data_IF_697857866766
#
_entry.id   IF_697857866766
#
_cell.length_a   1.000
_cell.length_b   1.000
_cell.length_c   1.000
_cell.angle_alpha   90.00
_cell.angle_beta   90.00
_cell.angle_gamma   90.00
#
_symmetry.space_group_name_H-M   'P 1'
#
loop_
_entity.id
_entity.type
_entity.pdbx_description
1 polymer ?
#
# COMPACT_ATOMS: atom_id res chain seq x y z
N UNK A 1 4.89 -10.98 -12.38
CA UNK A 1 6.05 -10.44 -11.24
C UNK A 1 5.46 -9.84 -10.10
N UNK A 2 5.43 -10.36 -9.24
CA UNK A 2 5.33 -9.72 -8.16
C UNK A 2 6.59 -9.78 -7.31
N UNK A 3 7.43 -8.55 -7.45
CA UNK A 3 8.39 -8.29 -6.81
C UNK A 3 8.69 -7.70 -5.17
N UNK A 4 8.27 -9.09 -4.46
CA UNK A 4 8.21 -8.86 -2.78
C UNK A 4 9.01 -9.00 -2.07
N UNK A 5 10.10 -8.52 -2.37
CA UNK A 5 11.42 -7.68 -1.23
C UNK A 5 11.03 -7.73 -0.20
N UNK A 6 11.28 -8.73 0.80
CA UNK A 6 10.71 -7.63 2.26
C UNK A 6 11.89 -6.66 2.21
N UNK A 7 10.79 -5.84 2.74
CA UNK A 7 10.88 -4.04 2.60
C UNK A 7 11.60 -3.96 4.00
N UNK A 8 12.93 -2.72 3.82
CA UNK A 8 13.85 -2.35 4.66
C UNK A 8 12.90 -1.45 5.74
N UNK A 9 12.80 -2.00 7.29
CA UNK A 9 12.32 -1.61 8.10
C UNK A 9 13.02 0.11 8.54
N UNK A 10 12.48 1.13 9.05
CA UNK A 10 12.33 1.94 9.25
C UNK A 10 11.71 3.22 8.81
N UNK A 11 12.33 4.66 9.06
CA UNK A 11 11.57 5.59 8.44
C UNK A 11 12.10 6.11 7.02
N UNK A 12 11.34 6.03 5.59
CA UNK A 12 11.93 6.24 4.65
C UNK A 12 11.09 6.95 3.57
N UNK A 13 11.36 7.88 3.05
CA UNK A 13 10.71 8.42 1.79
C UNK A 13 10.31 7.94 0.84
N UNK A 14 8.85 8.18 0.14
CA UNK A 14 8.67 7.24 -0.63
C UNK A 14 7.62 8.65 -1.43
N UNK A 15 7.28 8.02 -2.74
CA UNK A 15 6.17 8.45 -3.59
C UNK A 15 4.91 8.51 -3.40
N UNK A 16 4.23 8.64 -2.59
CA UNK A 16 3.02 9.17 -2.50
C UNK A 16 2.03 9.17 -4.11
N UNK A 17 1.33 8.26 -4.44
CA UNK A 17 -0.04 7.90 -5.22
C UNK A 17 -0.81 7.82 -5.12
N UNK A 18 -1.04 9.82 -5.66
CA UNK A 18 -2.65 9.91 -5.60
C UNK A 18 -3.26 9.66 -7.46
N UNK A 19 -4.64 8.95 -7.39
CA UNK A 19 -5.43 8.83 -8.27
C UNK A 19 -5.55 10.12 -9.16
N UNK A 20 -5.09 11.57 -8.89
CA UNK A 20 -5.23 12.69 -9.31
C UNK A 20 -3.53 12.43 -10.06
N UNK A 21 -2.73 12.05 -10.38
CA UNK A 21 -1.91 12.34 -10.73
C UNK A 21 -0.79 13.23 -10.08
N UNK A 22 -1.00 13.10 -8.95
CA UNK A 22 0.09 14.48 -7.86
C UNK A 22 1.24 13.15 -7.29
N UNK A 23 2.13 13.31 -7.70
CA UNK A 23 3.40 12.71 -6.94
C UNK A 23 3.93 13.53 -6.16
N UNK A 24 3.82 13.56 -4.35
CA UNK A 24 4.42 14.02 -2.99
C UNK A 24 5.64 12.98 -3.00
N UNK A 25 6.14 13.63 -2.29
CA UNK A 25 7.32 12.61 -1.48
C UNK A 25 6.81 12.53 0.34
N UNK A 26 6.77 11.74 0.46
CA UNK A 26 6.13 11.35 1.69
C UNK A 26 6.86 10.54 3.14
N UNK A 27 7.36 10.46 4.32
CA UNK A 27 7.70 10.11 5.20
C UNK A 27 6.58 8.54 5.21
N UNK A 28 7.42 7.14 5.31
CA UNK A 28 6.57 6.15 6.05
C UNK A 28 7.31 5.33 7.42
N UNK A 29 6.88 5.43 7.84
CA UNK A 29 7.59 3.93 8.84
C UNK A 29 7.47 2.90 8.07
N UNK A 30 8.01 1.51 8.21
CA UNK A 30 8.26 0.24 7.88
C UNK A 30 8.67 -0.41 9.27
N UNK A 31 7.66 -1.49 9.36
CA UNK A 31 7.91 -2.01 10.43
C UNK A 31 6.79 -3.35 10.74
N UNK A 32 7.92 -4.51 10.30
CA UNK A 32 7.13 -6.26 10.24
C UNK A 32 6.11 -6.13 9.07
N UNK A 33 6.14 -5.85 8.41
CA UNK A 33 5.62 -5.66 6.94
C UNK A 33 4.56 -4.44 6.98
N UNK A 34 4.23 -4.00 7.92
CA UNK A 34 3.21 -2.73 8.04
C UNK A 34 3.77 -1.50 7.72
N UNK A 35 2.93 -0.42 6.88
CA UNK A 35 3.49 0.62 6.32
C UNK A 35 2.45 1.75 6.90
N UNK A 36 3.27 2.65 7.68
CA UNK A 36 2.23 3.79 8.21
C UNK A 36 2.63 5.33 7.59
N UNK A 37 2.23 6.02 7.65
CA UNK A 37 2.52 7.37 7.27
C UNK A 37 3.16 7.53 8.66
N UNK A 38 4.62 8.72 8.70
CA UNK A 38 5.80 8.47 9.78
C UNK A 38 4.82 10.32 10.38
N UNK A 39 4.99 10.41 11.48
CA UNK A 39 4.19 12.20 11.76
C UNK A 39 5.54 12.47 11.29
N UNK A 40 5.56 14.61 11.62
CA UNK A 40 6.53 15.07 11.69
C UNK A 40 7.73 15.26 12.04
N UNK A 41 7.53 14.76 13.76
CA UNK A 41 8.26 14.41 14.97
C UNK A 41 9.52 12.99 14.35
N UNK A 42 8.45 12.09 13.70
CA UNK A 42 9.29 10.88 13.64
C UNK A 42 10.20 11.40 12.16
N UNK A 43 9.79 12.36 11.28
CA UNK A 43 10.52 12.38 10.27
C UNK A 43 12.01 12.96 10.38
N UNK A 44 11.85 13.89 11.66
CA UNK A 44 12.38 15.23 11.85
C UNK A 44 14.08 15.02 12.03
N UNK A 45 14.30 13.51 12.43
CA UNK A 45 15.48 12.96 12.58
C UNK A 45 15.77 11.20 12.06
N UNK A 46 14.59 10.69 11.77
CA UNK A 46 14.87 9.10 11.34
C UNK A 46 14.70 8.73 9.95
N UNK A 47 14.72 9.70 8.82
CA UNK A 47 14.59 9.10 7.55
C UNK A 47 16.06 8.81 7.44
N UNK A 48 15.90 7.56 6.70
CA UNK A 48 17.19 7.02 6.73
C UNK A 48 17.50 6.89 5.03
N UNK A 49 16.57 7.48 4.12
CA UNK A 49 16.88 7.47 2.35
C UNK A 49 15.33 7.51 2.42
N UNK A 50 15.61 7.45 0.70
CA UNK A 50 14.51 7.39 -0.44
C UNK A 50 14.02 5.47 -0.65
N UNK A 51 13.28 5.29 -0.67
CA UNK A 51 13.06 4.02 -1.24
C UNK A 51 12.31 4.59 -2.54
N UNK A 52 12.79 3.97 -3.95
CA UNK A 52 11.98 4.02 -5.54
C UNK A 52 11.20 3.37 -5.31
N UNK A 53 9.83 3.43 -4.50
CA UNK A 53 8.74 2.65 -4.62
C UNK A 53 7.67 3.59 -4.14
N UNK A 54 6.09 3.18 -4.86
CA UNK A 54 4.96 4.44 -4.99
C UNK A 54 4.43 3.60 -3.77
N UNK A 55 3.53 4.41 -2.42
CA UNK A 55 2.71 3.77 -2.26
C UNK A 55 0.96 4.77 -2.39
N UNK A 56 0.03 3.89 -2.40
CA UNK A 56 -1.21 4.33 -2.21
C UNK A 56 -2.10 4.04 -1.50
N UNK A 57 -3.31 3.97 -1.26
CA UNK A 57 -4.21 3.81 -0.30
C UNK A 57 -4.32 2.37 -0.92
N UNK A 58 -4.67 1.37 0.09
CA UNK A 58 -5.42 0.08 -0.49
C UNK A 58 -6.73 0.38 -1.55
N UNK A 59 -6.43 -1.15 -2.31
CA UNK A 59 -7.57 -0.97 -3.48
C UNK A 59 -9.07 -1.42 -2.95
N UNK A 60 -10.20 -0.89 -3.26
CA UNK A 60 -11.54 -1.07 -2.18
C UNK A 60 -12.27 -1.62 -3.91
N UNK A 61 -12.27 -2.84 -4.03
CA UNK A 61 -13.02 -3.69 -5.36
C UNK A 61 -14.28 -3.34 -4.79
N UNK A 62 -15.40 -2.64 -5.46
CA UNK A 62 -17.08 -2.30 -4.89
C UNK A 62 -17.46 -3.16 -5.43
N UNK A 63 -17.26 -4.07 -6.38
CA UNK A 63 -17.73 -4.96 -7.47
C UNK A 63 -17.53 -6.40 -7.48
N UNK A 64 -17.43 -6.98 -6.80
CA UNK A 64 -17.09 -8.46 -6.68
C UNK A 64 -18.00 -9.16 -6.18
N UNK A 65 -17.91 -10.43 -7.31
CA UNK A 65 -19.14 -11.34 -6.93
C UNK A 65 -18.05 -12.60 -6.19
N UNK A 66 -18.12 -12.81 -4.67
CA UNK A 66 -17.25 -14.13 -4.18
C UNK A 66 -17.48 -14.84 -4.68
N UNK A 67 -18.33 -15.74 -4.83
CA UNK A 67 -19.07 -17.11 -5.52
C UNK A 67 -18.10 -17.22 -7.17
N UNK A 68 -17.60 -16.12 -7.96
CA UNK A 68 -17.16 -16.20 -8.93
C UNK A 68 -15.32 -16.05 -9.23
N UNK A 69 -15.08 -15.73 -8.07
CA UNK A 69 -13.59 -15.42 -7.86
C UNK A 69 -12.64 -16.36 -6.87
N UNK A 70 -11.20 -16.46 -7.84
CA UNK A 70 -10.40 -17.55 -7.54
C UNK A 70 -9.88 -16.36 -5.73
N UNK A 71 -9.87 -17.16 -4.74
CA UNK A 71 -9.51 -16.70 -3.85
C UNK A 71 -8.20 -16.36 -3.43
N UNK A 72 -7.25 -16.91 -3.93
CA UNK A 72 -5.64 -16.93 -3.63
C UNK A 72 -4.99 -15.42 -4.88
N UNK A 73 -5.85 -15.58 -6.04
CA UNK A 73 -5.68 -14.59 -6.81
C UNK A 73 -6.19 -13.45 -6.23
N UNK A 74 -7.13 -13.38 -5.68
CA UNK A 74 -8.26 -12.04 -4.71
C UNK A 74 -6.97 -11.65 -3.58
N UNK A 75 -6.62 -12.64 -2.90
CA UNK A 75 -5.31 -12.58 -1.69
C UNK A 75 -4.18 -12.26 -2.11
N UNK A 76 -3.80 -12.29 -3.41
CA UNK A 76 -2.63 -11.92 -3.58
C UNK A 76 -2.32 -10.42 -4.65
N UNK A 77 -3.86 -9.65 -4.41
CA UNK A 77 -3.93 -8.84 -5.43
C UNK A 77 -3.61 -7.59 -4.43
N UNK A 78 -3.64 -6.30 -5.52
CA UNK A 78 -3.58 -4.98 -4.83
C UNK A 78 -5.17 -4.74 -3.52
N UNK A 79 -5.80 -5.36 -3.89
CA UNK A 79 -7.48 -5.38 -3.05
C UNK A 79 -7.07 -5.40 -1.60
N UNK A 80 -7.33 -4.55 -1.14
CA UNK A 80 -7.24 -4.65 0.36
C UNK A 80 -8.91 -4.93 1.53
N UNK A 81 -10.00 -4.45 0.09
CA UNK A 81 -11.24 -4.08 0.68
C UNK A 81 -12.27 -4.96 -0.45
N UNK A 82 -12.87 -5.78 -0.13
CA UNK A 82 -14.36 -5.84 -1.25
C UNK A 82 -15.02 -5.58 -0.82
N UNK A 83 -16.59 -5.11 -1.96
CA UNK A 83 -17.85 -5.42 -1.53
C UNK A 83 -18.66 -6.13 -2.20
N UNK A 84 -19.03 -7.37 -1.59
CA UNK A 84 -19.60 -8.43 -2.29
C UNK A 84 -21.27 -7.94 -2.68
N UNK A 85 -21.31 -8.12 -3.94
CA UNK A 85 -22.83 -7.89 -4.20
C UNK A 85 -23.69 -8.74 -4.05
N UNK A 86 -23.13 -10.18 -3.97
CA UNK A 86 -24.18 -11.31 -3.95
C UNK A 86 -24.34 -12.19 -5.03
N UNK A 87 -25.47 -12.61 -5.32
CA UNK A 87 -25.73 -13.34 -6.53
C UNK A 87 -27.15 -13.04 -7.08
N UNK A 88 -27.51 -11.66 -7.81
CA UNK A 88 -28.27 -11.40 -8.08
C UNK A 88 -27.89 -11.25 -10.13
#
# INVERSE_FOLDING_TARGET
>A
MTGGGALPAGVWRVRELRLDRIHREVAVRIDGGRVALADTADAAGAVLGRLDLAISDGVVDRHVHLGLVEHAALAGSPVTAVVDLGWD
#
